data_IF_034576054288
#
_entry.id   IF_034576054288
#
_cell.length_a   1.000
_cell.length_b   1.000
_cell.length_c   1.000
_cell.angle_alpha   90.00
_cell.angle_beta   90.00
_cell.angle_gamma   90.00
#
_symmetry.space_group_name_H-M   'P 1'
#
loop_
_entity.id
_entity.type
_entity.pdbx_description
1 polymer ?
#
# COMPACT_ATOMS: atom_id res chain seq x y z
N UNK A 1 35.51 -40.69 2.14
CA UNK A 1 35.52 -39.64 1.11
C UNK A 1 34.14 -39.62 0.61
N UNK A 2 33.03 -40.87 0.23
CA UNK A 2 31.83 -40.78 -0.77
C UNK A 2 30.91 -40.52 0.24
N UNK A 3 30.83 -41.39 1.21
CA UNK A 3 29.79 -41.24 2.51
C UNK A 3 30.03 -39.53 3.08
N UNK A 4 31.38 -38.88 3.08
CA UNK A 4 31.03 -37.85 4.16
C UNK A 4 30.90 -36.78 3.17
N UNK A 5 30.89 -37.20 2.14
CA UNK A 5 30.41 -36.10 0.68
C UNK A 5 29.47 -35.99 1.17
N UNK A 6 28.52 -37.52 0.77
CA UNK A 6 26.82 -37.48 1.25
C UNK A 6 26.19 -37.07 2.39
N UNK A 7 26.82 -36.66 3.67
CA UNK A 7 26.15 -36.36 4.44
C UNK A 7 26.38 -35.13 5.13
N UNK A 8 27.35 -34.50 4.40
CA UNK A 8 27.37 -33.08 4.28
C UNK A 8 26.39 -32.88 3.24
N UNK A 9 26.21 -33.24 2.55
CA UNK A 9 25.07 -32.50 1.51
C UNK A 9 23.91 -32.43 1.79
N UNK A 10 23.27 -33.91 2.20
CA UNK A 10 22.25 -34.05 2.86
C UNK A 10 21.96 -33.70 4.22
N UNK A 11 22.82 -33.50 5.48
CA UNK A 11 22.13 -33.36 6.43
C UNK A 11 22.92 -32.20 6.99
N UNK A 12 24.31 -31.95 6.49
CA UNK A 12 24.60 -30.42 7.07
C UNK A 12 24.86 -29.22 6.47
N UNK A 13 24.43 -29.36 5.37
CA UNK A 13 24.17 -27.86 4.72
C UNK A 13 22.60 -27.43 4.97
N UNK A 14 21.73 -28.52 5.10
CA UNK A 14 20.10 -28.17 5.26
C UNK A 14 19.94 -28.02 6.90
N UNK A 15 20.54 -27.78 7.73
CA UNK A 15 20.65 -28.04 9.10
C UNK A 15 21.25 -26.83 9.92
N UNK A 16 22.58 -26.35 9.16
CA UNK A 16 23.27 -25.40 9.47
C UNK A 16 24.01 -24.32 8.30
N UNK A 17 23.57 -24.40 7.41
CA UNK A 17 24.07 -23.30 6.29
C UNK A 17 22.68 -22.37 6.11
N UNK A 18 21.56 -23.82 5.63
CA UNK A 18 20.20 -22.69 5.33
C UNK A 18 19.22 -22.27 6.59
N UNK A 19 20.17 -22.15 8.44
CA UNK A 19 19.65 -21.99 8.97
C UNK A 19 20.42 -20.59 9.82
N UNK A 20 21.47 -20.37 8.83
CA UNK A 20 22.08 -19.11 9.53
C UNK A 20 23.48 -19.15 10.24
N UNK A 21 23.61 -20.38 10.68
CA UNK A 21 24.75 -20.83 11.47
C UNK A 21 25.70 -20.79 11.28
N UNK A 22 26.44 -19.91 10.75
CA UNK A 22 28.02 -20.62 9.55
C UNK A 22 29.08 -20.53 10.71
N UNK A 23 29.33 -20.60 11.63
CA UNK A 23 30.06 -20.38 13.05
C UNK A 23 29.95 -22.15 13.41
N UNK A 24 28.97 -22.66 13.38
CA UNK A 24 28.85 -24.14 13.67
C UNK A 24 29.06 -24.74 12.33
N UNK A 25 28.90 -24.63 11.51
CA UNK A 25 28.99 -25.37 10.39
C UNK A 25 31.06 -25.23 9.80
N UNK A 26 31.28 -24.01 10.31
CA UNK A 26 33.07 -24.05 9.92
C UNK A 26 33.47 -25.06 10.97
N UNK A 27 33.43 -25.06 12.23
CA UNK A 27 33.97 -25.51 13.14
C UNK A 27 33.83 -27.28 12.94
N UNK A 28 32.60 -27.46 12.50
CA UNK A 28 32.61 -28.94 12.34
C UNK A 28 33.35 -29.51 11.58
N UNK A 29 32.89 -28.69 10.01
CA UNK A 29 34.22 -28.81 8.92
C UNK A 29 35.60 -29.19 9.32
N UNK A 30 36.03 -28.71 9.98
CA UNK A 30 37.32 -27.95 10.41
C UNK A 30 37.51 -29.34 11.44
N UNK A 31 36.75 -29.56 12.07
CA UNK A 31 36.90 -31.02 13.23
C UNK A 31 36.86 -32.23 12.53
N UNK A 32 36.13 -32.51 11.13
CA UNK A 32 35.86 -33.40 10.40
C UNK A 32 37.22 -33.49 9.35
N UNK A 33 38.16 -32.19 8.99
CA UNK A 33 39.53 -32.17 8.14
C UNK A 33 40.41 -32.68 9.07
N UNK A 34 40.12 -32.65 10.61
CA UNK A 34 41.39 -32.81 11.82
C UNK A 34 41.04 -34.88 11.85
N UNK A 35 39.95 -35.26 11.81
CA UNK A 35 39.99 -36.78 11.90
C UNK A 35 40.49 -37.22 10.85
N UNK A 36 39.71 -36.60 9.79
CA UNK A 36 40.09 -37.36 8.48
C UNK A 36 41.89 -37.32 8.38
N UNK A 37 42.29 -36.23 8.77
CA UNK A 37 43.81 -36.43 8.39
C UNK A 37 44.72 -37.43 9.53
N UNK A 38 44.12 -37.48 10.87
CA UNK A 38 44.49 -37.95 11.79
C UNK A 38 44.34 -39.80 11.25
N UNK A 39 43.16 -40.08 10.82
CA UNK A 39 42.66 -41.54 10.43
C UNK A 39 43.55 -41.90 8.89
N UNK A 40 43.90 -40.81 8.22
CA UNK A 40 44.95 -41.29 6.85
C UNK A 40 46.34 -41.51 7.48
N UNK A 41 46.91 -40.62 8.23
CA UNK A 41 48.24 -41.12 8.72
C UNK A 41 48.02 -42.34 9.77
N UNK A 42 47.28 -42.45 10.41
CA UNK A 42 46.93 -43.99 11.01
C UNK A 42 47.10 -45.32 10.08
N UNK A 43 46.19 -45.09 9.04
CA UNK A 43 46.33 -45.89 7.86
C UNK A 43 47.59 -45.98 7.28
N UNK A 44 48.04 -44.99 7.32
CA UNK A 44 49.35 -44.89 6.01
C UNK A 44 50.50 -45.84 6.94
N UNK A 45 50.40 -45.18 8.60
CA UNK A 45 51.69 -46.18 9.48
C UNK A 45 51.26 -47.45 9.35
N UNK A 46 50.14 -47.89 9.21
CA UNK A 46 49.87 -49.82 9.79
C UNK A 46 49.88 -50.74 8.65
N UNK A 47 50.48 -49.71 7.08
CA UNK A 47 50.81 -50.18 6.03
C UNK A 47 52.03 -50.01 5.73
N UNK A 48 52.67 -48.99 6.27
CA UNK A 48 53.92 -49.24 5.41
C UNK A 48 54.81 -49.57 6.65
N UNK A 49 55.24 -50.71 6.00
CA UNK A 49 56.69 -51.61 7.50
C UNK A 49 57.92 -50.37 7.63
N UNK A 50 57.74 -49.32 6.78
CA UNK A 50 59.30 -48.32 7.07
C UNK A 50 59.11 -47.76 8.38
N UNK A 51 60.56 -48.01 9.21
CA UNK A 51 61.11 -47.72 10.67
C UNK A 51 61.81 -46.10 10.48
N UNK A 52 61.47 -45.63 8.99
CA UNK A 52 62.04 -44.21 9.42
C UNK A 52 60.32 -43.36 9.03
N UNK A 53 59.99 -43.35 10.01
CA UNK A 53 58.39 -42.41 10.26
C UNK A 53 58.68 -41.37 10.54
N UNK A 54 59.62 -40.57 10.59
CA UNK A 54 59.32 -39.50 11.12
C UNK A 54 60.97 -38.58 10.16
N UNK A 55 60.46 -37.51 8.75
CA UNK A 55 60.75 -37.39 7.75
C UNK A 55 60.43 -35.96 7.51
N UNK A 56 60.95 -34.94 7.09
CA UNK A 56 60.54 -34.02 6.49
C UNK A 56 59.22 -33.92 5.28
N UNK A 57 59.36 -35.01 4.58
CA UNK A 57 58.37 -35.11 3.43
C UNK A 57 57.13 -35.69 4.23
N UNK A 58 56.77 -36.35 5.81
CA UNK A 58 55.42 -36.16 5.65
C UNK A 58 54.59 -35.19 6.08
N UNK A 59 55.26 -33.56 6.72
CA UNK A 59 54.65 -32.75 6.86
C UNK A 59 53.78 -32.05 5.77
N UNK A 60 54.86 -31.85 4.79
CA UNK A 60 54.51 -31.70 3.10
C UNK A 60 53.40 -32.59 2.50
N UNK A 61 53.30 -33.82 2.85
CA UNK A 61 52.19 -34.69 2.35
C UNK A 61 50.87 -34.22 3.44
N UNK A 62 50.89 -34.33 4.96
CA UNK A 62 49.54 -34.06 5.44
C UNK A 62 49.19 -32.68 4.99
N UNK A 63 50.54 -31.10 4.59
CA UNK A 63 49.34 -30.57 4.59
C UNK A 63 49.10 -30.37 2.74
N UNK A 64 49.67 -31.09 2.29
CA UNK A 64 48.95 -31.56 1.03
C UNK A 64 47.66 -31.72 0.85
N UNK A 65 47.30 -32.99 1.48
CA UNK A 65 46.05 -33.61 2.09
C UNK A 65 45.20 -33.02 2.43
N UNK A 66 45.38 -31.83 3.76
CA UNK A 66 44.55 -31.17 4.39
C UNK A 66 44.12 -30.30 3.28
N UNK A 67 44.92 -29.55 2.17
CA UNK A 67 44.77 -28.61 1.51
C UNK A 67 43.92 -29.26 0.10
N UNK A 68 43.99 -30.56 0.17
CA UNK A 68 43.52 -30.73 -1.11
C UNK A 68 41.47 -31.46 -0.89
N UNK A 69 41.68 -31.62 0.57
CA UNK A 69 40.09 -32.16 1.40
C UNK A 69 39.80 -30.07 1.35
N UNK A 70 40.44 -29.57 1.90
CA UNK A 70 39.64 -27.97 1.57
C UNK A 70 39.09 -27.59 0.18
N UNK A 71 39.92 -27.97 -1.07
CA UNK A 71 39.55 -27.63 -2.28
C UNK A 71 38.29 -28.62 -2.77
N UNK A 72 38.04 -29.42 -2.28
CA UNK A 72 37.02 -30.22 -2.57
C UNK A 72 35.78 -30.39 -1.88
N UNK A 73 36.15 -29.72 -0.98
CA UNK A 73 35.19 -29.02 0.22
C UNK A 73 34.31 -27.94 -0.42
N UNK A 74 35.22 -27.01 -0.38
CA UNK A 74 35.16 -25.88 -1.11
C UNK A 74 34.40 -25.93 -2.13
N UNK A 75 34.87 -27.24 -3.33
CA UNK A 75 34.10 -27.13 -4.70
C UNK A 75 32.77 -27.45 -4.88
N UNK A 76 32.44 -28.46 -3.31
CA UNK A 76 31.14 -28.77 -2.77
C UNK A 76 30.10 -27.35 -2.77
N UNK A 77 30.37 -26.70 -1.63
CA UNK A 77 30.01 -25.33 -0.89
C UNK A 77 30.16 -24.30 -1.93
N UNK A 78 30.64 -24.09 -2.12
CA UNK A 78 30.42 -22.85 -3.43
C UNK A 78 29.51 -22.69 -3.42
N UNK A 79 28.78 -23.64 -4.95
CA UNK A 79 27.36 -23.62 -5.67
C UNK A 79 26.80 -23.50 -5.05
N UNK A 80 26.43 -24.62 -3.96
CA UNK A 80 25.29 -24.50 -3.28
C UNK A 80 25.00 -23.45 -2.64
N UNK A 81 25.92 -22.31 -1.93
CA UNK A 81 25.43 -21.43 -1.25
C UNK A 81 25.34 -20.09 -2.37
N UNK A 82 25.75 -20.25 -3.22
CA UNK A 82 25.22 -19.43 -4.61
C UNK A 82 23.93 -19.40 -4.54
N UNK A 83 23.38 -21.12 -5.29
CA UNK A 83 22.02 -21.53 -5.52
C UNK A 83 21.23 -21.07 -4.35
N UNK A 84 21.57 -20.96 -3.19
CA UNK A 84 20.75 -20.41 -2.04
C UNK A 84 20.32 -19.23 -1.42
N UNK A 85 22.00 -18.27 -1.84
CA UNK A 85 21.71 -17.73 -1.85
C UNK A 85 20.85 -16.20 -3.03
N UNK A 86 20.79 -17.03 -4.33
CA UNK A 86 20.59 -16.79 -5.62
C UNK A 86 18.94 -16.90 -5.49
N UNK A 87 18.57 -17.81 -5.39
CA UNK A 87 17.14 -18.29 -4.40
C UNK A 87 16.39 -17.63 -3.38
N UNK A 88 17.27 -16.96 -2.60
CA UNK A 88 17.01 -16.04 -1.01
C UNK A 88 16.72 -15.19 -2.06
N UNK A 89 17.69 -14.52 -2.77
CA UNK A 89 17.45 -12.60 -4.12
C UNK A 89 16.43 -12.75 -4.20
N UNK A 90 15.97 -13.93 -5.20
CA UNK A 90 14.57 -13.85 -6.07
C UNK A 90 13.58 -14.04 -5.37
N UNK A 91 13.50 -14.49 -4.04
CA UNK A 91 12.46 -14.23 -3.04
C UNK A 91 12.18 -12.68 -2.96
N UNK A 92 13.06 -12.47 -2.27
CA UNK A 92 12.90 -11.17 -1.76
C UNK A 92 12.91 -9.75 -2.99
N UNK A 93 12.98 -10.40 -4.02
CA UNK A 93 12.77 -9.34 -5.20
C UNK A 93 11.48 -9.87 -5.42
N UNK A 94 10.53 -11.07 -5.17
CA UNK A 94 9.07 -11.10 -5.48
C UNK A 94 8.44 -10.89 -4.31
N UNK A 95 8.71 -10.17 -3.13
CA UNK A 95 8.06 -9.89 -2.10
C UNK A 95 8.07 -8.62 -2.26
N UNK A 96 9.34 -7.99 -2.79
CA UNK A 96 9.49 -6.44 -2.91
C UNK A 96 8.18 -5.99 -4.14
N UNK A 97 8.79 -6.92 -5.38
CA UNK A 97 7.29 -6.68 -6.33
C UNK A 97 6.32 -6.51 -5.53
N UNK A 98 5.73 -7.86 -5.19
CA UNK A 98 4.15 -8.14 -4.48
C UNK A 98 4.05 -7.35 -3.15
N UNK A 99 4.90 -6.49 -2.60
CA UNK A 99 4.17 -5.32 -1.76
C UNK A 99 4.18 -4.51 -3.13
N UNK A 100 5.02 -3.73 -3.73
CA UNK A 100 4.72 -2.68 -4.82
C UNK A 100 3.42 -3.01 -5.32
N UNK A 101 2.93 -3.90 -5.95
CA UNK A 101 1.40 -3.98 -6.50
C UNK A 101 0.74 -4.16 -5.56
N UNK A 102 0.69 -4.66 -4.49
CA UNK A 102 -0.32 -4.77 -3.09
C UNK A 102 -0.37 -3.02 -3.02
N UNK A 103 0.78 -2.41 -3.12
CA UNK A 103 0.51 -0.84 -2.32
C UNK A 103 -0.33 -0.11 -3.39
N UNK A 104 -0.01 -0.78 -4.65
CA UNK A 104 -0.56 0.03 -6.16
C UNK A 104 -2.14 -0.42 -6.23
N UNK A 105 -2.67 -1.43 -5.59
CA UNK A 105 -4.24 -1.91 -5.91
C UNK A 105 -4.80 -1.54 -4.52
N UNK A 106 -3.59 -1.10 -3.58
CA UNK A 106 -4.85 -0.28 -2.19
C UNK A 106 -4.79 0.89 -2.94
N UNK A 107 -3.90 1.92 -3.39
CA UNK A 107 -4.14 3.25 -4.41
C UNK A 107 -5.13 3.20 -5.63
N UNK A 108 -5.40 1.97 -5.75
CA UNK A 108 -6.90 1.97 -7.04
C UNK A 108 -7.96 2.03 -6.09
N UNK A 109 -8.08 1.70 -4.74
CA UNK A 109 -9.08 1.24 -3.83
C UNK A 109 -9.32 2.69 -3.38
N UNK A 110 -8.40 3.56 -3.25
CA UNK A 110 -8.83 4.65 -2.71
C UNK A 110 -9.51 5.95 -3.87
N UNK A 111 -9.38 5.43 -4.45
CA UNK A 111 -10.43 6.07 -5.92
C UNK A 111 -11.53 5.88 -5.73
N UNK A 112 -13.02 6.70 -5.59
CA UNK A 112 -14.02 6.28 -5.95
C UNK A 112 -14.19 6.07 -7.49
N UNK A 113 -14.05 5.16 -8.27
CA UNK A 113 -13.87 5.20 -9.83
C UNK A 113 -15.44 5.60 -10.27
N UNK A 114 -16.19 5.77 -9.60
CA UNK A 114 -17.87 5.69 -10.16
C UNK A 114 -18.48 6.97 -10.27
N UNK A 115 -17.61 8.43 -9.41
CA UNK A 115 -17.92 9.67 -9.82
C UNK A 115 -17.63 10.16 -10.71
N UNK A 116 -15.98 9.77 -11.02
CA UNK A 116 -14.89 10.20 -12.10
C UNK A 116 -15.60 9.49 -13.58
N UNK A 117 -16.17 8.81 -14.11
CA UNK A 117 -16.69 7.82 -14.89
C UNK A 117 -17.41 8.68 -15.28
N UNK A 118 -18.57 8.94 -14.31
CA UNK A 118 -20.06 9.73 -14.37
C UNK A 118 -19.61 11.10 -15.30
N UNK A 119 -18.86 11.62 -14.72
CA UNK A 119 -17.89 12.94 -15.46
C UNK A 119 -17.05 12.83 -16.71
N UNK A 120 -16.67 11.37 -16.65
CA UNK A 120 -15.80 11.09 -18.19
C UNK A 120 -16.65 11.10 -19.32
N UNK A 121 -18.04 10.22 -18.60
CA UNK A 121 -19.15 9.72 -19.76
C UNK A 121 -19.95 11.15 -20.16
N UNK A 122 -20.43 11.85 -19.01
CA UNK A 122 -20.76 13.38 -19.34
C UNK A 122 -19.84 14.04 -20.42
N UNK A 123 -18.71 14.50 -20.40
CA UNK A 123 -17.69 14.80 -20.79
C UNK A 123 -17.93 14.31 -22.15
N UNK A 124 -17.69 13.43 -22.24
CA UNK A 124 -17.75 12.56 -23.83
C UNK A 124 -18.85 12.94 -24.54
N UNK A 125 -20.51 12.84 -23.95
CA UNK A 125 -21.65 13.28 -24.44
C UNK A 125 -21.49 14.92 -24.96
N UNK A 126 -20.61 15.71 -24.45
CA UNK A 126 -20.77 17.00 -25.10
C UNK A 126 -19.69 17.27 -26.01
N UNK A 127 -18.56 16.55 -25.92
CA UNK A 127 -17.64 16.82 -27.56
C UNK A 127 -18.16 16.98 -28.69
N UNK A 128 -19.83 16.14 -29.30
CA UNK A 128 -20.04 16.61 -30.46
C UNK A 128 -21.06 18.03 -30.40
N UNK A 129 -21.62 18.20 -29.37
CA UNK A 129 -22.23 19.94 -29.03
C UNK A 129 -21.91 20.68 -29.02
N UNK A 130 -20.77 20.54 -28.08
CA UNK A 130 -20.18 21.75 -27.53
C UNK A 130 -18.58 21.60 -26.79
N UNK A 131 -17.62 21.16 -28.15
CA UNK A 131 -16.13 20.63 -27.84
C UNK A 131 -15.28 21.23 -27.27
N UNK A 132 -15.48 22.98 -26.78
CA UNK A 132 -14.60 23.79 -26.48
C UNK A 132 -14.84 23.47 -25.12
N UNK A 133 -16.14 23.27 -24.17
CA UNK A 133 -16.76 23.35 -22.91
C UNK A 133 -16.40 21.42 -22.36
N UNK A 134 -16.04 20.64 -23.49
CA UNK A 134 -15.77 19.33 -23.31
C UNK A 134 -14.13 19.25 -23.02
N UNK A 135 -13.52 20.08 -23.80
CA UNK A 135 -12.37 19.57 -23.65
C UNK A 135 -11.66 20.64 -22.16
N UNK A 136 -12.42 21.67 -21.63
CA UNK A 136 -12.38 22.19 -21.03
C UNK A 136 -12.68 21.29 -19.20
N UNK A 137 -13.56 20.56 -19.32
CA UNK A 137 -14.19 19.78 -18.48
C UNK A 137 -12.92 18.37 -18.12
N UNK A 138 -12.72 18.12 -19.28
CA UNK A 138 -12.09 16.82 -19.50
C UNK A 138 -10.19 16.94 -18.68
N UNK A 139 -9.92 18.86 -18.98
CA UNK A 139 -8.92 19.09 -18.39
C UNK A 139 -8.66 19.31 -16.82
N UNK A 140 -10.19 19.24 -16.27
CA UNK A 140 -10.28 19.99 -15.32
C UNK A 140 -10.80 18.56 -14.27
N UNK A 141 -11.08 18.06 -14.96
CA UNK A 141 -10.85 16.44 -14.41
C UNK A 141 -10.02 15.43 -14.25
N UNK A 142 -8.93 16.02 -15.52
CA UNK A 142 -7.39 15.17 -15.15
C UNK A 142 -6.36 15.72 -13.92
N UNK A 143 -6.85 17.31 -13.34
CA UNK A 143 -6.17 17.56 -12.70
C UNK A 143 -6.80 16.90 -11.35
N UNK A 144 -8.49 16.88 -11.24
CA UNK A 144 -8.90 16.09 -9.70
C UNK A 144 -8.43 14.99 -9.90
N UNK A 145 -8.25 14.04 -10.78
CA UNK A 145 -7.91 12.89 -10.61
C UNK A 145 -6.50 13.05 -10.59
N UNK A 146 -5.35 13.54 -10.50
CA UNK A 146 -3.81 14.19 -10.47
C UNK A 146 -4.03 14.28 -8.87
N UNK A 147 -4.79 15.05 -8.37
CA UNK A 147 -4.61 15.23 -6.45
C UNK A 147 -5.54 13.92 -5.89
N UNK A 148 -6.20 13.56 -6.43
CA UNK A 148 -7.15 11.78 -5.83
C UNK A 148 -5.39 10.68 -6.01
N UNK A 149 -4.32 10.88 -7.05
CA UNK A 149 -3.48 9.86 -7.21
C UNK A 149 -2.71 9.95 -6.69
N UNK A 150 -1.89 11.28 -6.64
CA UNK A 150 -0.93 11.65 -5.79
C UNK A 150 -0.92 12.51 -4.32
N UNK A 151 -1.55 12.99 -3.79
CA UNK A 151 -1.85 13.55 -2.77
C UNK A 151 -2.68 12.90 -1.90
N UNK A 152 -3.78 12.13 -2.16
CA UNK A 152 -4.54 11.30 -1.18
C UNK A 152 -4.22 10.06 -0.76
N UNK A 153 -2.75 9.64 -0.68
CA UNK A 153 -1.86 8.70 -0.43
C UNK A 153 -0.77 8.88 1.03
N UNK A 154 -1.27 10.32 1.67
CA UNK A 154 -0.66 10.50 2.79
C UNK A 154 -1.84 10.31 3.91
N UNK A 155 -1.35 10.14 4.73
CA UNK A 155 -2.42 9.47 6.26
C UNK A 155 -3.50 10.60 6.34
N UNK A 156 -2.42 11.80 6.16
CA UNK A 156 -3.44 13.13 6.64
C UNK A 156 -3.35 14.69 5.57
N UNK A 157 -4.37 15.22 5.39
CA UNK A 157 -4.30 15.99 4.43
C UNK A 157 -4.85 17.33 4.87
N UNK A 158 -4.38 18.77 4.14
CA UNK A 158 -4.60 19.98 5.08
C UNK A 158 -6.62 19.63 4.62
N UNK A 159 -6.77 20.89 5.15
CA UNK A 159 -8.40 20.93 5.56
C UNK A 159 -8.25 21.88 3.84
N UNK A 160 -7.84 22.89 3.79
CA UNK A 160 -7.50 23.72 2.89
C UNK A 160 -7.29 23.41 1.38
N UNK A 161 -6.91 22.07 1.57
CA UNK A 161 -6.37 21.11 -0.01
C UNK A 161 -7.93 20.63 -0.36
N UNK A 162 -8.84 20.01 0.78
CA UNK A 162 -10.00 19.33 0.38
C UNK A 162 -10.78 20.26 0.25
N UNK A 163 -11.05 21.44 0.75
CA UNK A 163 -12.01 22.96 0.32
C UNK A 163 -11.70 23.10 -0.90
N UNK A 164 -10.71 23.35 -1.09
CA UNK A 164 -10.22 23.71 -2.82
C UNK A 164 -10.63 22.44 -3.28
N UNK A 165 -9.81 21.36 -3.51
CA UNK A 165 -10.52 20.36 -4.49
C UNK A 165 -12.21 20.18 -4.37
N UNK A 166 -12.67 20.57 -3.33
CA UNK A 166 -14.12 20.41 -3.59
C UNK A 166 -14.91 21.40 -4.07
N UNK A 167 -14.57 22.81 -4.59
CA UNK A 167 -14.81 23.84 -5.35
C UNK A 167 -14.48 23.79 -6.53
N UNK A 168 -13.63 23.34 -6.76
CA UNK A 168 -12.95 22.17 -8.29
C UNK A 168 -13.97 21.49 -8.73
N UNK A 169 -14.36 20.62 -7.76
CA UNK A 169 -15.71 19.34 -8.19
C UNK A 169 -16.82 20.06 -8.37
N UNK A 170 -17.60 20.81 -7.35
CA UNK A 170 -18.31 21.27 -7.58
C UNK A 170 -18.68 22.89 -8.61
N UNK A 171 -17.72 23.23 -9.11
CA UNK A 171 -17.59 23.98 -10.42
C UNK A 171 -17.98 23.32 -11.54
N UNK A 172 -17.28 22.06 -11.46
CA UNK A 172 -17.51 21.13 -12.91
C UNK A 172 -19.09 20.79 -12.95
N UNK A 173 -19.22 20.11 -11.38
CA UNK A 173 -20.84 20.06 -11.70
C UNK A 173 -21.83 21.21 -12.15
N UNK A 174 -21.62 22.46 -11.88
CA UNK A 174 -21.98 23.60 -12.35
C UNK A 174 -21.88 24.21 -13.71
N UNK A 175 -20.71 23.58 -14.30
CA UNK A 175 -20.46 23.32 -15.99
C UNK A 175 -21.12 22.44 -16.34
N UNK A 176 -21.62 21.31 -15.84
CA UNK A 176 -22.62 20.31 -16.62
C UNK A 176 -24.35 20.74 -16.58
N UNK A 177 -24.51 21.17 -15.23
CA UNK A 177 -26.03 21.68 -15.33
C UNK A 177 -25.95 22.93 -14.41
N UNK A 178 -26.62 23.87 -15.89
CA UNK A 178 -26.77 25.41 -15.16
C UNK A 178 -28.06 26.05 -14.34
N UNK A 179 -28.84 24.90 -14.11
CA UNK A 179 -29.68 24.60 -12.99
C UNK A 179 -29.67 24.75 -11.72
N UNK A 180 -28.01 24.60 -11.66
CA UNK A 180 -27.40 23.78 -10.39
C UNK A 180 -26.34 25.08 -9.67
N UNK A 181 -26.34 25.19 -8.44
CA UNK A 181 -25.71 26.37 -7.75
C UNK A 181 -25.57 25.90 -6.29
N UNK A 182 -24.36 26.34 -6.49
CA UNK A 182 -23.87 25.88 -4.85
C UNK A 182 -22.95 27.31 -4.19
N UNK A 183 -22.75 26.69 -2.86
CA UNK A 183 -21.80 27.79 -2.20
C UNK A 183 -21.03 27.15 -0.90
N UNK A 184 -20.47 27.37 -0.61
CA UNK A 184 -19.06 27.06 0.38
C UNK A 184 -18.92 28.29 1.46
N UNK A 185 -19.34 27.59 2.24
CA UNK A 185 -18.76 28.58 3.37
C UNK A 185 -17.77 28.06 4.44
N UNK A 186 -16.95 29.20 5.34
CA UNK A 186 -16.04 28.51 5.98
C UNK A 186 -16.15 29.39 6.83
N UNK A 187 -16.31 28.89 8.63
CA UNK A 187 -16.38 29.37 9.62
C UNK A 187 -15.10 29.04 10.53
N UNK A 188 -14.10 30.04 10.72
CA UNK A 188 -12.97 29.66 11.86
C UNK A 188 -11.74 29.38 10.88
N UNK A 189 -10.35 28.99 11.30
CA UNK A 189 -9.43 29.30 10.58
C UNK A 189 -9.15 27.34 10.20
N UNK A 190 -8.91 27.44 8.76
CA UNK A 190 -8.88 26.24 8.41
C UNK A 190 -7.13 25.89 8.26
N UNK A 191 -6.42 26.96 8.37
CA UNK A 191 -5.22 26.58 8.37
C UNK A 191 -4.25 25.54 9.10
N UNK A 192 -3.40 24.81 9.05
CA UNK A 192 -2.89 23.68 9.29
C UNK A 192 -4.00 22.25 10.29
N UNK A 193 -4.76 22.76 9.77
CA UNK A 193 -6.07 21.21 9.91
C UNK A 193 -5.32 20.15 9.00
N UNK A 194 -5.47 18.88 9.40
CA UNK A 194 -5.21 17.62 9.15
C UNK A 194 -6.79 16.51 9.20
N UNK A 195 -7.04 16.42 8.09
CA UNK A 195 -8.23 15.50 8.11
C UNK A 195 -7.44 14.04 7.25
N UNK A 196 -8.51 12.85 7.28
CA UNK A 196 -8.19 12.21 6.57
C UNK A 196 -8.44 12.31 4.92
N UNK A 197 -8.15 11.82 3.83
CA UNK A 197 -7.80 12.49 2.67
C UNK A 197 -9.55 11.24 2.31
N UNK A 198 -10.42 12.00 1.13
CA UNK A 198 -11.35 11.49 0.49
C UNK A 198 -12.55 11.55 1.78
N UNK A 199 -12.51 12.40 2.78
CA UNK A 199 -13.94 11.44 3.35
C UNK A 199 -14.99 13.03 2.78
N UNK A 200 -14.64 14.24 2.52
CA UNK A 200 -14.92 15.10 2.41
C UNK A 200 -16.07 15.07 0.02
N UNK A 201 -15.10 13.93 -0.34
CA UNK A 201 -15.68 14.12 -1.41
C UNK A 201 -16.79 12.81 -1.72
N UNK A 202 -16.80 11.75 -0.92
CA UNK A 202 -17.80 11.02 -0.82
C UNK A 202 -19.06 11.33 -0.06
N UNK A 203 -18.92 12.32 1.37
CA UNK A 203 -20.23 13.22 1.67
C UNK A 203 -21.16 14.14 0.18
N UNK A 204 -19.85 14.92 -0.11
CA UNK A 204 -20.79 15.38 -0.98
C UNK A 204 -21.22 15.32 -2.08
N UNK A 205 -20.66 14.32 -2.78
CA UNK A 205 -21.35 13.19 -4.05
C UNK A 205 -22.70 12.63 -3.49
N UNK A 206 -22.72 12.12 -2.01
CA UNK A 206 -23.74 11.44 -2.06
C UNK A 206 -24.95 12.68 -1.96
N UNK A 207 -24.92 13.68 -1.22
CA UNK A 207 -25.50 15.04 -1.24
C UNK A 207 -26.05 15.30 -2.96
N UNK A 208 -24.92 15.18 -4.08
CA UNK A 208 -25.13 15.46 -5.24
C UNK A 208 -26.31 14.43 -6.19
N UNK A 209 -25.73 13.10 -5.75
CA UNK A 209 -26.82 11.90 -6.10
C UNK A 209 -28.18 12.16 -5.43
N UNK A 210 -28.67 12.79 -4.61
CA UNK A 210 -30.00 12.53 -4.21
C UNK A 210 -30.81 13.89 -4.60
N UNK A 211 -30.17 14.55 -5.55
CA UNK A 211 -30.73 15.82 -6.74
C UNK A 211 -31.40 15.14 -7.90
N UNK A 212 -32.72 15.61 -7.69
CA UNK A 212 -33.48 15.20 -8.91
C UNK A 212 -33.34 15.82 -9.74
N UNK A 213 -33.04 15.13 -11.01
CA UNK A 213 -32.33 15.88 -12.27
C UNK A 213 -33.69 16.62 -12.93
N UNK A 214 -35.32 16.64 -12.52
CA UNK A 214 -36.38 17.18 -12.84
C UNK A 214 -36.78 18.27 -12.20
N UNK A 215 -36.10 18.81 -11.20
CA UNK A 215 -35.84 20.20 -10.37
C UNK A 215 -35.48 21.07 -10.70
N UNK A 216 -36.28 22.21 -10.85
CA UNK A 216 -35.93 23.75 -11.22
C UNK A 216 -35.20 24.24 -10.55
N UNK A 217 -34.16 25.13 -10.01
CA UNK A 217 -33.62 25.92 -9.03
C UNK A 217 -32.59 25.24 -7.66
N UNK A 218 -32.08 24.28 -8.30
CA UNK A 218 -31.48 23.10 -7.08
C UNK A 218 -30.14 23.86 -6.47
N UNK A 219 -29.85 23.58 -5.72
CA UNK A 219 -28.47 24.21 -4.84
C UNK A 219 -28.15 23.46 -3.91
N UNK A 220 -26.98 23.13 -3.24
CA UNK A 220 -25.95 22.74 -2.23
C UNK A 220 -25.63 23.68 -1.76
N UNK A 221 -25.72 24.33 -0.49
CA UNK A 221 -24.95 24.65 0.91
C UNK A 221 -23.93 23.95 1.38
N UNK A 222 -22.75 24.27 1.29
CA UNK A 222 -21.76 23.60 2.34
C UNK A 222 -21.07 24.81 3.25
N UNK A 223 -21.61 24.20 4.68
CA UNK A 223 -20.84 25.34 5.59
C UNK A 223 -20.32 24.38 6.45
N UNK A 224 -19.02 24.64 6.55
CA UNK A 224 -17.59 24.25 7.07
C UNK A 224 -17.42 24.87 8.59
N UNK A 225 -17.65 24.37 9.44
CA UNK A 225 -17.59 24.83 11.05
C UNK A 225 -16.33 24.26 11.84
N UNK A 226 -15.15 25.05 11.96
CA UNK A 226 -14.42 24.74 12.33
C UNK A 226 -14.53 25.64 14.34
N UNK A 227 -14.35 24.43 15.12
CA UNK A 227 -14.25 24.35 16.64
C UNK A 227 -12.77 23.69 16.96
N UNK A 228 -12.26 24.21 18.15
CA UNK A 228 -11.64 24.05 19.01
C UNK A 228 -11.15 22.37 18.93
N UNK A 229 -12.07 21.39 18.87
CA UNK A 229 -12.19 20.30 18.99
C UNK A 229 -12.41 19.10 18.22
N UNK A 230 -13.61 20.17 17.12
CA UNK A 230 -14.39 19.03 16.23
C UNK A 230 -14.47 20.30 14.80
N UNK A 231 -14.54 19.08 13.94
CA UNK A 231 -15.26 19.90 12.85
C UNK A 231 -16.46 19.83 12.26
N UNK A 232 -17.16 20.67 12.01
CA UNK A 232 -18.53 19.94 11.83
C UNK A 232 -18.69 20.36 10.18
N UNK A 233 -19.22 19.36 9.29
CA UNK A 233 -19.45 20.02 8.51
C UNK A 233 -21.42 19.88 8.02
N UNK A 234 -21.92 21.00 7.68
CA UNK A 234 -23.47 20.88 7.08
C UNK A 234 -23.09 20.58 6.02
N UNK A 235 -23.76 20.30 5.24
CA UNK A 235 -24.42 20.09 3.67
C UNK A 235 -26.27 20.33 3.13
N UNK A 236 -26.65 21.00 3.04
CA UNK A 236 -27.93 21.37 3.44
C UNK A 236 -28.22 21.31 1.17
N UNK A 237 -29.20 20.66 1.04
CA UNK A 237 -29.88 20.15 -0.07
C UNK A 237 -31.04 20.59 -0.12
N UNK A 238 -31.42 21.49 -1.54
CA UNK A 238 -32.73 21.91 -1.88
C UNK A 238 -33.09 20.82 -3.71
N UNK A 239 -34.27 19.83 -3.90
CA UNK A 239 -34.59 19.54 -4.75
C UNK A 239 -34.16 18.00 -4.68
N UNK A 240 -33.44 17.80 -3.24
CA UNK A 240 -33.72 16.32 -2.80
C UNK A 240 -35.02 15.24 -2.94
N UNK A 241 -34.70 13.92 -3.08
CA UNK A 241 -35.76 13.10 -2.83
C UNK A 241 -35.79 12.80 -1.35
N UNK A 242 -36.94 11.55 -1.53
CA UNK A 242 -37.59 10.82 -0.21
C UNK A 242 -36.37 11.03 1.11
N UNK A 243 -37.04 11.10 2.28
CA UNK A 243 -35.53 10.77 3.71
C UNK A 243 -34.99 9.45 2.96
N UNK A 244 -36.09 8.19 2.64
CA UNK A 244 -35.38 6.74 2.82
C UNK A 244 -34.33 6.95 1.83
N UNK A 245 -33.91 7.23 0.40
CA UNK A 245 -32.84 7.62 -0.58
C UNK A 245 -32.15 8.61 0.30
N UNK A 246 -31.67 9.46 1.10
CA UNK A 246 -30.78 10.10 1.34
C UNK A 246 -30.33 8.73 2.37
N UNK A 247 -30.80 8.14 3.40
CA UNK A 247 -30.13 7.14 4.39
C UNK A 247 -29.54 6.26 3.38
N UNK A 248 -29.97 5.54 2.15
CA UNK A 248 -29.54 4.59 1.46
C UNK A 248 -28.25 4.89 0.96
N UNK A 249 -27.88 6.22 0.19
CA UNK A 249 -26.86 7.05 -0.15
C UNK A 249 -25.86 6.99 0.67
N UNK A 250 -26.13 7.35 1.96
CA UNK A 250 -25.40 8.03 3.70
C UNK A 250 -24.79 6.17 4.02
N UNK A 251 -25.21 5.01 3.72
CA UNK A 251 -25.03 3.85 4.33
C UNK A 251 -23.46 4.00 3.76
N UNK A 252 -23.34 4.22 2.65
CA UNK A 252 -21.81 3.89 1.91
C UNK A 252 -21.03 4.91 2.36
N UNK A 253 -21.03 6.11 2.75
CA UNK A 253 -20.70 6.92 3.43
C UNK A 253 -20.38 6.69 5.15
N UNK A 254 -21.21 6.20 5.43
CA UNK A 254 -21.18 5.19 6.95
C UNK A 254 -20.04 4.62 7.22
N UNK A 255 -20.10 3.64 6.31
CA UNK A 255 -19.41 2.06 6.39
C UNK A 255 -17.67 2.56 6.05
N UNK A 256 -17.88 4.02 5.31
CA UNK A 256 -16.58 4.10 4.91
C UNK A 256 -15.90 4.74 6.14
N UNK A 257 -16.70 5.67 6.92
CA UNK A 257 -16.76 6.42 8.34
C UNK A 257 -15.89 5.57 9.38
N UNK A 258 -16.48 4.44 9.54
CA UNK A 258 -16.82 3.59 10.14
C UNK A 258 -15.15 3.05 10.66
N UNK A 259 -14.85 2.93 9.08
CA UNK A 259 -13.58 2.11 8.96
C UNK A 259 -12.33 3.06 9.32
N UNK A 260 -12.52 4.34 8.62
CA UNK A 260 -11.30 5.68 9.23
C UNK A 260 -11.61 5.76 10.37
N UNK A 261 -12.56 6.28 10.96
CA UNK A 261 -12.58 7.23 12.14
C UNK A 261 -13.11 6.04 13.50
N UNK A 262 -13.71 5.05 13.26
CA UNK A 262 -14.42 3.85 14.24
C UNK A 262 -15.78 4.90 14.75
N UNK A 263 -15.52 5.12 16.37
CA UNK A 263 -16.52 6.15 16.96
C UNK A 263 -16.39 7.66 17.24
N UNK A 264 -14.94 8.25 16.76
CA UNK A 264 -14.87 9.80 16.78
C UNK A 264 -16.04 10.24 15.75
N UNK A 265 -16.81 10.00 14.91
CA UNK A 265 -17.76 10.71 14.10
C UNK A 265 -19.27 10.76 14.32
N UNK A 266 -20.09 11.96 14.37
CA UNK A 266 -21.31 12.21 14.39
C UNK A 266 -21.95 12.03 13.04
N UNK A 267 -22.89 11.29 12.72
CA UNK A 267 -23.20 11.53 11.24
C UNK A 267 -24.92 11.64 11.32
N UNK A 268 -25.61 12.81 11.47
CA UNK A 268 -26.89 13.12 11.50
C UNK A 268 -27.97 13.25 10.26
N UNK A 269 -28.58 13.57 9.64
CA UNK A 269 -29.38 13.83 8.28
C UNK A 269 -30.66 14.06 9.17
N UNK A 270 -31.24 14.76 9.07
CA UNK A 270 -32.68 15.95 8.91
C UNK A 270 -33.08 16.47 7.33
N UNK A 271 -34.97 16.25 7.50
CA UNK A 271 -35.75 16.84 6.61
C UNK A 271 -36.30 17.80 7.98
N UNK A 272 -36.32 19.20 6.80
CA UNK A 272 -37.45 20.01 6.76
C UNK A 272 -38.52 19.57 7.14
N UNK A 273 -39.24 20.34 7.90
CA UNK A 273 -40.65 19.94 8.15
C UNK A 273 -41.55 20.20 7.04
N UNK A 274 -40.81 20.82 5.70
CA UNK A 274 -41.71 21.28 4.56
C UNK A 274 -41.25 20.01 3.37
N UNK A 275 -40.03 18.99 3.66
CA UNK A 275 -39.85 18.10 2.84
C UNK A 275 -39.14 18.72 1.73
N UNK A 276 -38.60 19.48 1.41
CA UNK A 276 -37.99 19.80 0.69
C UNK A 276 -36.26 20.21 0.68
N UNK A 277 -35.91 20.55 1.75
CA UNK A 277 -34.56 20.71 1.72
C UNK A 277 -34.33 19.73 3.16
N UNK A 278 -33.18 18.94 2.59
CA UNK A 278 -31.97 17.67 3.65
C UNK A 278 -31.54 18.61 4.53
N UNK A 279 -30.79 18.35 5.33
CA UNK A 279 -29.86 18.41 5.91
C UNK A 279 -28.70 17.34 6.49
N UNK A 280 -27.31 17.18 6.05
CA UNK A 280 -27.08 16.48 6.30
C UNK A 280 -25.72 17.24 7.39
N UNK A 281 -25.66 16.96 8.95
CA UNK A 281 -24.65 17.12 9.31
C UNK A 281 -23.27 16.14 9.69
N UNK A 282 -22.11 16.08 9.56
CA UNK A 282 -21.06 15.15 9.85
C UNK A 282 -20.12 16.19 11.04
N UNK A 283 -20.07 15.61 12.14
CA UNK A 283 -19.23 16.01 12.89
C UNK A 283 -17.83 14.93 13.08
N UNK A 284 -16.64 15.72 12.70
CA UNK A 284 -15.50 14.78 13.07
C UNK A 284 -14.61 15.55 14.44
N UNK A 285 -14.57 14.33 15.26
CA UNK A 285 -13.61 14.80 16.22
C UNK A 285 -12.26 15.14 15.66
N UNK A 286 -11.37 16.00 16.56
CA UNK A 286 -10.07 16.23 16.24
C UNK A 286 -9.00 15.25 16.80
N UNK A 287 -7.88 14.89 16.52
CA UNK A 287 -6.68 14.30 16.96
C UNK A 287 -6.02 15.37 17.23
#
# INVERSE_FOLDING_TARGET
>A
YIGFFYLTIRVFIPKYLLTGKYSHFVILMMLVAVVFTIASNISYIFYSDDPEYFSESQLVDIFSSFVIFLLCVAGVIIPVFLRSWMISNQKLKNIEKKRNLSQIEHLKEQINPGSFFKILNRSAGLVKSEPDKASSMLMKLSRLLRYQLYDCNRRCVLLTAEISFLHNFLELEKLYSPDFDYKITTSGNPNGIFIQPSVLLPFIQSGINLIDNSIKNKYIEVDIIINKETVSIVLKICGAGSLSLVQRELLSVRERLDTLYKEKYLLDAMNDTSGVENTISLILARE
#
